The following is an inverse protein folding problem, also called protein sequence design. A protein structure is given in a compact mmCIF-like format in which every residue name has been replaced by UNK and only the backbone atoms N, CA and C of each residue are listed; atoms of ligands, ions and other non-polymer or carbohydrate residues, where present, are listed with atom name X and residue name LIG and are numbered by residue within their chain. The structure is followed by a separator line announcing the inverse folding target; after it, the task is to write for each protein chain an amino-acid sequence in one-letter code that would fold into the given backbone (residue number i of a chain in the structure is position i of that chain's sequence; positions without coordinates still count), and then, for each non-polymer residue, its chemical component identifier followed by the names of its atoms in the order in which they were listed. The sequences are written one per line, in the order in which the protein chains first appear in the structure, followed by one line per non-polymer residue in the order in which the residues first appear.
data_IF_377273509478
#
_entry.id   IF_377273509478
#
_cell.length_a   1.000
_cell.length_b   1.000
_cell.length_c   1.000
_cell.angle_alpha   90.00
_cell.angle_beta   90.00
_cell.angle_gamma   90.00
#
_symmetry.space_group_name_H-M   'P 1'
#
loop_
_entity.id
_entity.type
_entity.pdbx_description
1 polymer ?
#
# COMPACT_ATOMS: atom_id res chain seq x y z
N UNK A 1 6.56 39.58 -6.39
CA UNK A 1 6.91 38.49 -4.63
C UNK A 1 5.53 38.12 -4.01
N UNK A 2 4.50 38.79 -4.22
CA UNK A 2 3.20 38.60 -3.67
C UNK A 2 2.66 36.69 -4.16
N UNK A 3 2.53 36.73 -5.35
CA UNK A 3 2.42 35.34 -6.11
C UNK A 3 3.16 34.39 -5.83
N UNK A 4 4.46 34.16 -5.17
CA UNK A 4 4.95 33.16 -4.65
C UNK A 4 5.02 33.06 -2.85
N UNK A 5 4.54 33.83 -2.30
CA UNK A 5 4.30 33.59 -0.77
C UNK A 5 2.59 33.01 -0.70
N UNK A 6 2.23 33.30 -1.78
CA UNK A 6 0.62 32.57 -1.59
C UNK A 6 0.22 30.91 -2.00
N UNK A 7 1.14 30.27 -3.62
CA UNK A 7 1.81 29.53 -4.16
C UNK A 7 2.05 28.59 -2.48
N UNK A 8 3.16 29.17 -2.10
CA UNK A 8 3.75 27.90 -0.84
C UNK A 8 2.36 28.16 0.47
N UNK A 9 1.87 29.01 0.81
CA UNK A 9 0.79 28.81 1.80
C UNK A 9 -0.40 27.76 1.42
N UNK A 10 -1.01 27.58 -0.13
CA UNK A 10 -1.48 26.87 -0.48
C UNK A 10 -0.76 25.16 -0.31
N UNK A 11 0.34 24.95 -0.79
CA UNK A 11 1.43 23.76 -0.77
C UNK A 11 1.35 23.09 0.23
N UNK A 12 1.47 24.01 1.56
CA UNK A 12 1.52 23.76 2.72
C UNK A 12 0.44 23.29 3.61
N UNK A 13 -0.68 24.19 3.25
CA UNK A 13 -1.94 23.78 3.51
C UNK A 13 -2.64 21.84 2.72
N UNK A 14 -1.88 21.96 1.42
CA UNK A 14 -2.37 20.80 1.14
C UNK A 14 -1.55 19.50 1.69
N UNK A 15 -0.41 19.58 1.66
CA UNK A 15 0.40 18.60 2.78
C UNK A 15 -0.40 18.08 3.97
N UNK A 16 -0.70 19.13 4.98
CA UNK A 16 -1.18 19.05 6.30
C UNK A 16 -2.52 18.38 5.89
N UNK A 17 -3.44 18.59 4.73
CA UNK A 17 -4.67 17.66 4.92
C UNK A 17 -4.17 16.68 4.33
N UNK A 18 -3.70 16.04 3.44
CA UNK A 18 -2.68 15.06 3.11
C UNK A 18 -2.18 14.65 4.56
N UNK A 19 -1.47 14.76 5.40
CA UNK A 19 -1.42 14.36 6.39
C UNK A 19 -2.22 13.24 7.38
N UNK A 20 -3.27 14.51 7.55
CA UNK A 20 -4.73 14.29 8.26
C UNK A 20 -5.39 13.53 7.76
N UNK A 21 -5.35 13.55 6.48
CA UNK A 21 -6.48 12.25 5.70
C UNK A 21 -5.59 11.27 6.18
N UNK A 22 -4.51 10.79 5.83
CA UNK A 22 -4.01 9.66 6.41
C UNK A 22 -4.26 9.00 7.50
N UNK A 23 -3.55 9.88 8.36
CA UNK A 23 -4.36 9.56 9.92
C UNK A 23 -5.61 9.22 10.25
N UNK A 24 -6.35 9.77 9.86
CA UNK A 24 -7.88 9.35 9.54
C UNK A 24 -8.62 8.10 9.24
N UNK A 25 -7.67 7.58 7.91
CA UNK A 25 -7.62 6.25 6.78
C UNK A 25 -7.18 5.52 7.61
N UNK A 26 -5.88 5.53 8.38
CA UNK A 26 -5.24 4.91 9.22
C UNK A 26 -6.03 4.51 10.43
N UNK A 27 -6.28 5.26 11.43
CA UNK A 27 -7.58 5.10 11.96
C UNK A 27 -8.54 4.29 12.08
N UNK A 28 -8.95 4.35 11.24
CA UNK A 28 -10.55 3.56 10.91
C UNK A 28 -10.17 2.51 9.78
N UNK A 29 -8.99 2.10 9.24
CA UNK A 29 -8.67 0.95 8.50
C UNK A 29 -7.85 0.00 9.37
N UNK A 30 -7.08 0.32 10.34
CA UNK A 30 -6.66 -0.19 10.76
C UNK A 30 -7.00 -2.13 11.61
N UNK A 31 -6.88 -3.34 11.07
CA UNK A 31 -5.24 -3.83 10.97
C UNK A 31 -5.09 -4.03 9.30
N UNK A 32 -6.17 -3.60 8.73
CA UNK A 32 -5.57 -3.97 7.26
C UNK A 32 -5.06 -3.18 6.34
N UNK A 33 -3.66 -3.08 7.00
CA UNK A 33 -2.02 -2.51 6.11
C UNK A 33 -1.60 -3.71 5.08
N UNK A 34 -1.03 -2.92 4.20
CA UNK A 34 0.12 -3.51 3.09
C UNK A 34 1.20 -2.98 3.08
N UNK A 35 2.46 -3.68 2.76
CA UNK A 35 3.45 -2.88 2.32
C UNK A 35 3.58 -3.22 0.99
N UNK A 36 4.36 -1.94 0.26
CA UNK A 36 4.67 -1.97 -1.13
C UNK A 36 6.03 -2.56 -1.25
N UNK A 37 5.62 -3.97 -1.64
CA UNK A 37 7.15 -4.58 -2.00
C UNK A 37 7.75 -4.13 -3.62
N UNK A 38 8.73 -3.47 -3.67
CA UNK A 38 9.24 -3.13 -4.70
C UNK A 38 10.01 -4.36 -5.47
N UNK A 39 10.07 -4.19 -7.00
CA UNK A 39 10.85 -4.93 -7.79
C UNK A 39 12.29 -5.07 -7.51
N UNK A 40 12.73 -6.47 -7.31
CA UNK A 40 14.23 -6.38 -7.57
C UNK A 40 14.87 -7.01 -8.71
N UNK A 41 15.93 -6.31 -8.99
CA UNK A 41 16.89 -6.37 -10.14
C UNK A 41 17.22 -8.18 -9.79
N UNK A 42 17.42 -9.08 -10.75
CA UNK A 42 18.04 -10.26 -10.97
C UNK A 42 17.29 -11.31 -10.37
N UNK A 43 15.87 -11.21 -9.73
CA UNK A 43 15.14 -12.27 -9.33
C UNK A 43 13.78 -11.97 -10.51
N UNK A 44 13.93 -13.07 -10.95
CA UNK A 44 13.08 -13.30 -12.14
C UNK A 44 11.66 -13.79 -11.53
N UNK A 45 10.66 -12.98 -11.70
CA UNK A 45 9.03 -13.01 -11.13
C UNK A 45 8.45 -11.46 -11.35
N UNK A 46 8.56 -10.42 -11.09
CA UNK A 46 7.72 -8.95 -10.76
C UNK A 46 8.57 -8.21 -11.97
N UNK A 47 8.15 -8.11 -12.84
CA UNK A 47 7.61 -6.64 -13.75
C UNK A 47 7.31 -5.47 -13.02
N UNK A 48 7.43 -5.43 -11.49
CA UNK A 48 6.76 -4.23 -11.15
C UNK A 48 6.01 -4.55 -9.53
N UNK A 49 5.67 -3.53 -8.46
CA UNK A 49 5.29 -3.28 -7.51
C UNK A 49 3.90 -4.42 -6.76
N UNK A 50 4.20 -5.05 -5.41
CA UNK A 50 3.27 -5.95 -5.11
C UNK A 50 2.78 -5.23 -3.71
N UNK A 51 1.13 -5.11 -3.01
CA UNK A 51 1.37 -4.84 -1.76
C UNK A 51 0.95 -6.24 -1.05
N UNK A 52 1.91 -6.47 0.02
CA UNK A 52 2.04 -7.90 1.41
C UNK A 52 1.19 -7.32 2.38
N UNK A 53 0.86 -8.01 2.59
CA UNK A 53 -0.26 -8.26 3.36
C UNK A 53 0.25 -8.79 4.98
N UNK A 54 -0.16 -8.42 6.39
CA UNK A 54 0.25 -9.16 7.39
C UNK A 54 0.42 -10.67 7.26
N UNK A 55 0.29 -11.32 6.83
CA UNK A 55 -0.42 -12.79 6.48
C UNK A 55 0.04 -13.41 5.48
N UNK A 56 1.37 -12.44 4.80
CA UNK A 56 1.88 -12.90 3.67
C UNK A 56 1.18 -13.21 2.38
N UNK A 57 0.07 -12.18 2.19
CA UNK A 57 -0.43 -12.78 0.62
C UNK A 57 0.29 -11.31 -0.22
N UNK A 58 0.30 -12.14 -0.92
CA UNK A 58 0.92 -10.47 -2.07
C UNK A 58 -0.28 -10.70 -2.92
N UNK A 59 -0.83 -9.19 -2.71
CA UNK A 59 -1.84 -8.44 -3.42
C UNK A 59 -1.23 -7.78 -4.86
N UNK A 60 -2.43 -7.20 -5.53
CA UNK A 60 -2.63 -6.35 -6.29
C UNK A 60 -3.95 -5.18 -6.03
N UNK A 61 -3.80 -3.74 -5.96
CA UNK A 61 -4.77 -3.23 -5.66
C UNK A 61 -6.30 -3.78 -7.43
N UNK A 62 -7.69 -3.47 -6.78
CA UNK A 62 -8.11 -3.59 -7.70
C UNK A 62 -8.25 -2.94 -9.23
N UNK A 63 -8.79 -3.25 -10.36
CA UNK A 63 -8.43 -2.47 -11.55
C UNK A 63 -8.92 -1.25 -11.44
N UNK A 64 -10.14 -1.17 -10.15
CA UNK A 64 -10.97 0.22 -10.46
C UNK A 64 -9.74 1.28 -9.16
N UNK A 65 -8.71 0.66 -8.42
CA UNK A 65 -8.23 1.36 -8.23
C UNK A 65 -7.35 2.46 -8.72
N UNK A 66 -7.13 4.01 -8.41
CA UNK A 66 -6.07 4.72 -8.94
C UNK A 66 -4.80 4.78 -8.29
N UNK A 67 -4.52 3.62 -7.70
CA UNK A 67 -3.29 3.36 -7.33
C UNK A 67 -2.63 2.13 -8.21
N UNK A 68 -3.42 1.59 -8.87
CA UNK A 68 -2.51 -0.13 -10.12
C UNK A 68 -1.38 0.92 -10.66
N UNK A 69 -1.55 2.21 -11.12
CA UNK A 69 -0.52 2.73 -11.91
C UNK A 69 0.74 2.94 -11.20
N UNK A 70 0.73 3.26 -9.61
CA UNK A 70 1.68 3.59 -8.85
C UNK A 70 2.27 2.10 -7.98
N UNK A 71 1.52 1.13 -7.88
CA UNK A 71 2.04 0.06 -7.33
C UNK A 71 2.30 -0.81 -8.46
N UNK A 72 2.21 -0.64 -9.88
CA UNK A 72 2.96 -1.01 -11.30
C UNK A 72 4.02 -0.51 -11.52
N UNK A 73 3.99 0.76 -11.45
CA UNK A 73 5.19 1.96 -11.55
C UNK A 73 6.06 2.03 -10.85
N UNK A 74 6.17 1.13 -9.57
CA UNK A 74 7.03 1.09 -8.23
C UNK A 74 8.66 1.21 -9.12
N UNK A 75 9.33 2.10 -8.58
CA UNK A 75 10.85 2.04 -8.35
C UNK A 75 12.13 1.10 -7.93
N UNK A 76 12.76 0.14 -7.87
CA UNK A 76 13.53 -0.54 -7.27
C UNK A 76 13.91 0.09 -6.26
N UNK A 77 14.23 0.83 -5.84
CA UNK A 77 14.84 1.87 -4.99
C UNK A 77 14.23 2.53 -4.55
N UNK A 78 14.04 2.98 -2.85
CA UNK A 78 12.77 4.21 -2.53
C UNK A 78 12.69 3.60 -0.89
N UNK A 79 11.70 4.65 0.02
CA UNK A 79 11.62 4.47 1.28
C UNK A 79 10.20 3.39 1.10
N UNK A 80 10.33 2.73 2.60
CA UNK A 80 9.50 1.85 2.83
C UNK A 80 7.96 2.73 2.95
N UNK A 81 6.87 2.43 2.09
CA UNK A 81 5.68 2.67 1.33
C UNK A 81 4.39 2.08 2.26
N UNK A 82 3.68 1.79 3.28
CA UNK A 82 2.35 1.72 3.79
C UNK A 82 1.15 1.80 3.06
N UNK A 83 0.25 0.89 2.77
CA UNK A 83 -1.52 1.37 2.33
C UNK A 83 -2.14 0.96 3.26
N UNK A 84 -3.05 1.29 3.32
CA UNK A 84 -4.35 0.85 4.15
C UNK A 84 -5.19 0.05 2.83
N UNK A 85 -6.35 -0.46 3.14
CA UNK A 85 -7.49 -0.52 2.23
C UNK A 85 -8.47 -1.54 3.09
N UNK A 86 -9.81 -1.46 2.38
CA UNK A 86 -10.91 -1.48 2.75
C UNK A 86 -11.05 -3.37 3.13
N UNK A 87 -11.09 -3.76 1.77
CA UNK A 87 -11.42 -5.21 1.68
C UNK A 87 -10.37 -6.03 0.93
N UNK A 88 -10.09 -7.32 1.20
CA UNK A 88 -8.97 -8.10 0.85
C UNK A 88 -9.85 -9.14 0.03
N UNK A 89 -9.90 -9.41 -1.30
CA UNK A 89 -10.71 -10.45 -2.11
C UNK A 89 -9.87 -11.84 -2.76
N UNK A 90 -10.20 -12.99 -2.56
CA UNK A 90 -9.49 -13.74 -2.80
C UNK A 90 -10.35 -14.67 -3.88
N UNK A 91 -9.96 -14.33 -5.67
CA UNK A 91 -10.45 -15.38 -6.65
C UNK A 91 -10.06 -16.63 -6.56
N UNK A 92 -10.48 -17.59 -6.32
CA UNK A 92 -9.95 -19.19 -6.30
C UNK A 92 -10.40 -19.62 -7.83
N UNK A 93 -9.18 -19.97 -8.34
CA UNK A 93 -8.87 -20.03 -9.51
C UNK A 93 -9.90 -21.38 -10.56
N UNK A 94 -11.02 -21.25 -10.84
CA UNK A 94 -11.53 -22.35 -10.97
C UNK A 94 -11.05 -22.75 -12.47
N UNK A 95 -11.18 -24.09 -12.86
CA UNK A 95 -11.04 -24.41 -14.16
C UNK A 95 -12.09 -23.88 -15.19
N UNK A 96 -11.67 -23.29 -15.63
CA UNK A 96 -13.19 -22.49 -16.71
C UNK A 96 -13.66 -23.44 -17.57
N UNK A 97 -13.01 -25.05 -17.76
CA UNK A 97 -13.33 -25.79 -18.52
C UNK A 97 -13.03 -27.54 -18.43
N UNK A 98 -13.60 -28.23 -17.88
CA UNK A 98 -12.89 -29.74 -17.94
C UNK A 98 -10.92 -29.94 -18.48
N UNK A 99 -9.98 -30.10 -18.33
CA UNK A 99 -8.69 -30.21 -18.75
C UNK A 99 -8.15 -28.52 -19.07
N UNK A 100 -8.55 -27.60 -18.54
CA UNK A 100 -8.05 -26.31 -18.80
C UNK A 100 -6.93 -26.74 -17.04
N UNK A 101 -5.53 -25.92 -17.75
CA UNK A 101 -4.56 -25.61 -16.30
C UNK A 101 -5.65 -24.50 -15.22
N UNK A 102 -5.44 -25.25 -14.09
CA UNK A 102 -5.98 -23.88 -12.86
C UNK A 102 -5.72 -22.49 -12.91
N UNK A 103 -6.14 -21.56 -13.06
CA UNK A 103 -5.62 -20.24 -12.71
C UNK A 103 -4.71 -20.27 -11.22
N UNK A 104 -3.45 -19.95 -10.94
CA UNK A 104 -3.11 -19.26 -9.84
C UNK A 104 -4.20 -18.75 -8.80
N UNK A 105 -4.54 -18.81 -7.73
CA UNK A 105 -5.59 -18.04 -7.10
C UNK A 105 -4.85 -16.64 -7.06
N UNK A 106 -5.72 -15.34 -7.29
CA UNK A 106 -5.47 -14.21 -7.15
C UNK A 106 -6.02 -13.28 -5.77
N UNK A 107 -4.88 -12.68 -5.41
CA UNK A 107 -5.29 -11.87 -4.21
C UNK A 107 -5.63 -10.37 -5.25
N UNK A 108 -6.21 -10.06 -4.27
CA UNK A 108 -6.11 -7.71 -4.70
C UNK A 108 -7.36 -7.60 -3.40
N UNK A 109 -6.61 -6.45 -3.38
CA UNK A 109 -7.77 -5.49 -2.33
C UNK A 109 -8.21 -4.33 -3.05
N UNK A 110 -9.20 -3.90 -2.10
CA UNK A 110 -9.93 -2.71 -2.92
C UNK A 110 -10.10 -1.49 -2.09
N UNK A 111 -10.51 -0.30 -2.31
CA UNK A 111 -9.85 1.47 -1.79
C UNK A 111 -8.60 1.50 -1.37
N UNK A 112 -7.50 1.03 -2.47
CA UNK A 112 -6.20 1.04 -1.73
C UNK A 112 -5.89 2.93 -1.32
N UNK A 113 -5.06 2.98 -0.43
CA UNK A 113 -5.03 4.00 -0.30
C UNK A 113 -3.50 4.50 0.39
N UNK A 114 -2.26 5.25 0.34
CA UNK A 114 -0.96 5.29 0.51
C UNK A 114 -1.31 5.90 1.84
N UNK A 115 -0.74 5.62 2.77
CA UNK A 115 -0.25 6.61 4.51
C UNK A 115 0.97 6.51 4.59
N UNK A 116 1.01 7.68 5.20
CA UNK A 116 2.43 8.21 6.08
C UNK A 116 2.52 6.95 6.79
N UNK A 117 4.26 6.80 7.15
CA UNK A 117 4.67 5.42 8.31
C UNK A 117 4.30 5.86 9.74
N UNK A 118 3.97 7.51 10.10
CA UNK A 118 4.04 8.03 11.00
C UNK A 118 2.35 7.92 11.53
N UNK A 119 1.60 7.67 10.93
CA UNK A 119 0.03 7.46 10.73
C UNK A 119 -0.27 6.00 11.29
N UNK A 120 0.51 4.88 10.20
CA UNK A 120 0.88 3.86 11.39
C UNK A 120 1.12 3.22 12.69
N UNK A 121 2.51 3.90 12.94
CA UNK A 121 3.20 4.27 14.29
C UNK A 121 2.11 5.07 15.46
N UNK A 122 1.01 6.14 14.52
CA UNK A 122 0.34 6.56 15.93
C UNK A 122 -0.78 5.69 16.34
N UNK A 123 -1.20 5.02 15.30
CA UNK A 123 -2.82 4.39 15.29
C UNK A 123 -2.86 2.57 14.90
N UNK A 124 -1.27 2.00 14.82
CA UNK A 124 -1.20 0.93 14.45
C UNK A 124 -1.20 0.25 15.93
N UNK A 125 -1.27 -1.07 16.09
CA UNK A 125 -1.25 -1.49 17.51
C UNK A 125 0.06 -1.12 18.29
N UNK A 126 0.70 -2.54 18.93
CA UNK A 126 1.56 -2.62 19.83
C UNK A 126 3.15 -2.52 19.25
N UNK A 127 3.65 -1.51 20.10
CA UNK A 127 5.13 -1.11 20.28
C UNK A 127 6.08 -2.15 20.42
N UNK A 128 7.20 -2.71 19.61
CA UNK A 128 8.10 -3.05 20.30
C UNK A 128 9.45 -2.28 19.46
N UNK A 129 10.46 -2.25 20.34
CA UNK A 129 12.02 -1.87 19.43
C UNK A 129 12.81 -3.36 19.34
N UNK A 130 13.01 -3.32 18.16
CA UNK A 130 13.50 -4.64 17.83
C UNK A 130 14.69 -4.17 16.46
N UNK A 131 15.61 -4.42 17.14
CA UNK A 131 16.97 -4.45 16.18
C UNK A 131 17.45 -2.97 16.17
N UNK A 132 17.34 -2.15 16.62
CA UNK A 132 17.08 -0.94 16.33
C UNK A 132 16.50 -0.04 15.47
N UNK A 133 14.87 -0.88 15.38
CA UNK A 133 13.53 -0.86 14.07
C UNK A 133 12.74 -0.85 15.26
N UNK A 134 11.27 0.38 14.97
CA UNK A 134 10.28 0.36 15.93
C UNK A 134 9.71 -0.43 15.09
N UNK A 135 9.05 -1.40 15.44
CA UNK A 135 7.93 -2.25 14.91
C UNK A 135 6.78 -2.02 15.23
N UNK A 136 5.45 -2.57 14.69
CA UNK A 136 3.55 -1.96 14.99
C UNK A 136 3.14 -3.23 14.31
N UNK A 137 2.97 -4.12 15.36
CA UNK A 137 2.67 -5.36 15.58
C UNK A 137 3.14 -6.36 14.48
#
# INVERSE_FOLDING_TARGET
HNRQATKNNEQSRYSDNARLVSCCLTAGLYPNVATLARPQRGKLGFKGGRLITKNGDACTPSSQSLQVERVRNVPENGRDVYAVYQSKHRILGTAATAGAPSRPPRVFVDQVNFVSRFAILLFGGHHELRDNALVVD
#
